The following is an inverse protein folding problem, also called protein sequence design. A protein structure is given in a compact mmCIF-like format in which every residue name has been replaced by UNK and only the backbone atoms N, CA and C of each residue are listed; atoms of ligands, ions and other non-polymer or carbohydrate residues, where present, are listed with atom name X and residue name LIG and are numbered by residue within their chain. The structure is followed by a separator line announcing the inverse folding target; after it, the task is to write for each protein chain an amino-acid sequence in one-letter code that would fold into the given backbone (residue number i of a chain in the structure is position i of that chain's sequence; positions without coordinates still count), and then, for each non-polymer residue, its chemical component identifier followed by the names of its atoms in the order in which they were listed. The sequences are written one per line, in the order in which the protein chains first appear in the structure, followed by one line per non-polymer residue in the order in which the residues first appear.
data_IF_333270801656
#
_entry.id   IF_333270801656
#
_cell.length_a   1.000
_cell.length_b   1.000
_cell.length_c   1.000
_cell.angle_alpha   90.00
_cell.angle_beta   90.00
_cell.angle_gamma   90.00
#
_symmetry.space_group_name_H-M   'P 1'
#
loop_
_entity.id
_entity.type
_entity.pdbx_description
1 polymer ?
#
# COMPACT_ATOMS: atom_id res chain seq x y z
N UNK A 1 -26.97 0.97 -20.94
CA UNK A 1 -26.99 1.77 -21.48
C UNK A 1 -27.84 0.88 -22.85
N UNK A 2 -27.51 -0.30 -23.51
CA UNK A 2 -28.24 -1.24 -24.35
C UNK A 2 -29.47 -1.29 -24.10
N UNK A 3 -29.82 -0.80 -22.93
CA UNK A 3 -31.46 -1.33 -22.63
C UNK A 3 -32.54 0.18 -22.63
N UNK A 4 -31.65 1.02 -22.80
CA UNK A 4 -32.21 2.17 -22.77
C UNK A 4 -32.12 3.53 -24.20
N UNK A 5 -33.24 3.75 -24.88
CA UNK A 5 -33.32 4.52 -25.83
C UNK A 5 -32.21 5.96 -25.72
N UNK A 6 -31.82 6.24 -26.54
CA UNK A 6 -31.11 7.91 -26.49
C UNK A 6 -30.49 7.91 -25.15
N UNK A 7 -29.94 7.51 -24.65
CA UNK A 7 -29.03 7.57 -23.18
C UNK A 7 -28.66 8.97 -23.05
N UNK A 8 -27.78 9.51 -24.11
CA UNK A 8 -27.03 10.67 -24.74
C UNK A 8 -28.19 11.89 -24.62
N UNK A 9 -29.20 11.51 -25.16
CA UNK A 9 -29.95 12.53 -25.84
C UNK A 9 -31.67 13.17 -24.86
N UNK A 10 -31.78 12.68 -23.54
CA UNK A 10 -32.15 13.22 -22.32
C UNK A 10 -33.33 11.51 -21.55
N UNK A 11 -32.82 10.72 -21.88
CA UNK A 11 -33.51 9.67 -21.50
C UNK A 11 -33.91 10.05 -19.96
N UNK A 12 -35.23 9.63 -19.34
CA UNK A 12 -35.30 9.89 -18.28
C UNK A 12 -35.16 8.93 -17.28
N UNK A 13 -34.68 7.96 -17.58
CA UNK A 13 -33.84 7.19 -16.86
C UNK A 13 -32.30 7.49 -16.42
N UNK A 14 -31.39 8.13 -17.76
CA UNK A 14 -30.32 8.70 -17.06
C UNK A 14 -30.56 9.98 -16.34
N UNK A 15 -31.58 10.82 -16.77
CA UNK A 15 -31.54 11.76 -15.92
C UNK A 15 -31.84 11.94 -14.29
N UNK A 16 -32.86 10.50 -14.33
CA UNK A 16 -33.03 10.28 -12.72
C UNK A 16 -31.59 10.23 -11.89
N UNK A 17 -31.07 8.88 -12.88
CA UNK A 17 -29.65 8.69 -11.88
C UNK A 17 -28.90 9.50 -12.02
N UNK A 18 -29.16 10.63 -12.94
CA UNK A 18 -27.77 11.91 -13.01
C UNK A 18 -28.28 12.25 -11.63
N UNK A 19 -29.29 12.75 -11.41
CA UNK A 19 -29.71 13.24 -10.39
C UNK A 19 -29.93 12.52 -8.97
N UNK A 20 -29.65 11.57 -8.87
CA UNK A 20 -29.95 10.70 -7.63
C UNK A 20 -28.26 10.54 -7.31
N UNK A 21 -27.16 10.33 -8.48
CA UNK A 21 -25.99 10.43 -8.34
C UNK A 21 -25.30 11.72 -7.34
N UNK A 22 -25.56 12.79 -8.22
CA UNK A 22 -25.84 14.27 -7.89
C UNK A 22 -25.86 14.48 -5.92
N UNK A 23 -27.58 14.03 -5.94
CA UNK A 23 -27.29 14.16 -4.60
C UNK A 23 -26.54 13.38 -3.06
N UNK A 24 -26.63 12.17 -3.55
CA UNK A 24 -25.85 11.36 -2.53
C UNK A 24 -24.02 11.98 -2.75
N UNK A 25 -23.57 12.70 -3.94
CA UNK A 25 -22.01 13.06 -4.22
C UNK A 25 -22.24 14.56 -3.34
N UNK A 26 -23.19 15.08 -3.14
CA UNK A 26 -23.69 16.26 -2.28
C UNK A 26 -23.73 16.05 -0.78
N UNK A 27 -24.35 14.65 -0.63
CA UNK A 27 -24.21 14.54 0.91
C UNK A 27 -23.12 14.10 1.82
N UNK A 28 -22.13 13.59 0.67
CA UNK A 28 -21.10 13.20 0.97
C UNK A 28 -19.84 14.81 1.24
N UNK A 29 -20.13 15.26 0.39
CA UNK A 29 -19.50 16.61 0.25
C UNK A 29 -19.65 17.80 1.05
N UNK A 30 -21.08 17.48 1.70
CA UNK A 30 -21.51 18.42 3.14
C UNK A 30 -20.85 17.76 4.30
N UNK A 31 -20.82 16.42 4.29
CA UNK A 31 -20.56 15.74 5.43
C UNK A 31 -19.01 16.18 5.86
N UNK A 32 -17.93 15.97 4.20
CA UNK A 32 -16.48 17.24 4.77
C UNK A 32 -16.62 18.08 5.51
N UNK A 33 -17.92 19.04 4.76
CA UNK A 33 -17.71 20.39 5.15
C UNK A 33 -18.14 20.83 6.40
N UNK A 34 -19.36 20.00 6.75
CA UNK A 34 -18.93 19.64 8.58
C UNK A 34 -18.13 19.40 9.45
N UNK A 35 -16.94 18.76 9.06
CA UNK A 35 -15.77 18.31 9.62
C UNK A 35 -15.07 19.45 9.49
N UNK A 36 -15.00 20.70 8.66
CA UNK A 36 -14.25 21.78 8.92
C UNK A 36 -13.35 21.61 7.24
N UNK A 37 -14.25 20.71 6.03
CA UNK A 37 -13.03 20.64 5.01
C UNK A 37 -12.48 19.66 5.20
N UNK A 38 -11.61 19.30 3.60
CA UNK A 38 -11.33 17.89 3.74
C UNK A 38 -9.89 17.78 4.63
N UNK A 39 -8.82 18.42 4.60
CA UNK A 39 -8.26 18.54 5.31
C UNK A 39 -7.90 17.80 6.96
N UNK A 40 -9.43 18.42 7.46
CA UNK A 40 -9.41 18.08 8.42
C UNK A 40 -10.67 16.44 8.59
N UNK A 41 -11.16 16.22 7.99
CA UNK A 41 -11.41 15.20 7.40
C UNK A 41 -10.46 14.31 7.49
N UNK A 42 -9.47 14.19 6.87
CA UNK A 42 -8.22 13.50 6.70
C UNK A 42 -7.67 12.92 7.84
N UNK A 43 -7.26 14.31 8.63
CA UNK A 43 -7.50 14.27 10.47
C UNK A 43 -8.21 12.88 11.16
N UNK A 44 -9.25 12.97 10.56
CA UNK A 44 -10.19 12.09 11.42
C UNK A 44 -10.12 10.45 10.61
N UNK A 45 -9.51 10.38 9.68
CA UNK A 45 -9.41 9.18 9.32
C UNK A 45 -10.87 8.67 8.12
N UNK A 46 -11.94 9.30 8.35
CA UNK A 46 -13.03 9.17 7.69
C UNK A 46 -12.64 8.60 5.75
N UNK A 47 -12.20 9.79 5.51
CA UNK A 47 -12.24 9.81 4.20
C UNK A 47 -11.38 8.22 3.74
N UNK A 48 -10.62 8.17 4.11
CA UNK A 48 -9.29 7.10 3.49
C UNK A 48 -10.24 5.74 4.40
N UNK A 49 -10.89 5.28 5.56
CA UNK A 49 -11.49 4.60 6.10
C UNK A 49 -12.95 3.74 4.93
N UNK A 50 -13.37 4.82 4.34
CA UNK A 50 -14.50 4.98 3.06
C UNK A 50 -13.83 4.02 2.04
N UNK A 51 -12.67 4.49 1.18
CA UNK A 51 -12.17 3.91 0.35
C UNK A 51 -11.15 2.75 0.63
N UNK A 52 -10.47 2.30 1.66
CA UNK A 52 -10.79 0.98 2.17
C UNK A 52 -11.65 -0.28 2.17
N UNK A 53 -12.68 0.28 2.73
CA UNK A 53 -13.97 -0.18 2.51
C UNK A 53 -14.50 -0.84 1.25
N UNK A 54 -14.82 0.46 0.58
CA UNK A 54 -15.00 0.05 -0.64
C UNK A 54 -14.17 -0.68 -1.74
N UNK A 55 -12.79 -0.95 -1.65
CA UNK A 55 -12.03 -1.63 -2.10
C UNK A 55 -11.86 -2.73 -1.52
N UNK A 56 -11.52 -3.40 -0.26
CA UNK A 56 -11.94 -4.75 0.63
C UNK A 56 -13.58 -5.25 0.23
N UNK A 57 -14.68 -4.39 -0.10
CA UNK A 57 -15.85 -4.79 -0.59
C UNK A 57 -15.12 -5.35 -2.10
N UNK A 58 -14.59 -4.65 -2.95
CA UNK A 58 -14.83 -5.50 -4.52
C UNK A 58 -13.85 -6.07 -4.71
N UNK A 59 -12.70 -5.79 -3.44
CA UNK A 59 -11.96 -7.52 -3.89
C UNK A 59 -12.77 -8.93 -3.91
N UNK A 60 -13.35 -8.79 -2.19
CA UNK A 60 -13.95 -9.69 -2.39
C UNK A 60 -14.88 -10.45 -3.28
N UNK A 61 -16.01 -9.06 -3.95
CA UNK A 61 -16.68 -9.70 -4.93
C UNK A 61 -15.68 -10.21 -6.22
N UNK A 62 -14.61 -9.89 -6.44
CA UNK A 62 -13.98 -10.05 -7.46
C UNK A 62 -13.22 -11.56 -7.18
N UNK A 63 -13.12 -12.02 -5.84
CA UNK A 63 -12.39 -12.96 -5.04
C UNK A 63 -13.45 -14.25 -5.59
N UNK A 64 -14.91 -14.07 -5.17
CA UNK A 64 -16.04 -14.62 -5.22
C UNK A 64 -16.83 -15.26 -6.72
N UNK A 65 -15.91 -14.50 -7.25
CA UNK A 65 -16.76 -14.73 -8.72
C UNK A 65 -17.60 -13.38 -9.49
N UNK A 66 -18.33 -12.93 -8.36
CA UNK A 66 -19.38 -12.43 -8.06
C UNK A 66 -19.16 -11.11 -8.75
N UNK A 67 -18.25 -10.53 -8.83
CA UNK A 67 -17.67 -9.64 -10.27
C UNK A 67 -16.81 -10.09 -11.24
N UNK A 68 -17.54 -10.12 -12.16
CA UNK A 68 -16.35 -11.09 -13.42
C UNK A 68 -15.34 -9.88 -13.57
N UNK A 69 -13.78 -9.83 -13.62
CA UNK A 69 -13.07 -9.31 -14.51
C UNK A 69 -11.95 -10.16 -15.31
N UNK A 70 -12.82 -9.51 -16.81
CA UNK A 70 -12.16 -10.35 -17.78
C UNK A 70 -10.54 -10.55 -18.06
N UNK A 71 -9.81 -11.94 -17.99
CA UNK A 71 -8.68 -11.96 -17.78
C UNK A 71 -8.07 -12.36 -16.71
N UNK A 72 -9.14 -11.83 -15.33
CA UNK A 72 -8.54 -11.95 -14.19
C UNK A 72 -8.69 -13.18 -13.18
N UNK A 73 -10.35 -13.08 -13.44
CA UNK A 73 -11.31 -14.52 -12.43
C UNK A 73 -12.03 -14.86 -13.44
N UNK A 74 -12.08 -14.21 -14.81
CA UNK A 74 -12.78 -15.66 -16.03
C UNK A 74 -12.38 -14.62 -17.28
N UNK A 75 -12.06 -15.86 -18.09
CA UNK A 75 -12.11 -15.82 -19.74
C UNK A 75 -10.84 -15.34 -19.75
N UNK A 76 -9.70 -16.60 -18.82
CA UNK A 76 -8.54 -16.45 -18.92
C UNK A 76 -7.58 -17.18 -19.93
N UNK A 77 -6.26 -17.06 -20.90
CA UNK A 77 -6.05 -18.25 -21.38
C UNK A 77 -5.26 -19.18 -20.76
N UNK A 78 -5.34 -20.26 -21.68
CA UNK A 78 -4.65 -21.73 -20.34
C UNK A 78 -3.30 -21.17 -20.48
N UNK A 79 -2.72 -20.56 -21.75
CA UNK A 79 -1.38 -20.33 -21.75
C UNK A 79 -1.54 -19.02 -22.40
N UNK A 80 -0.54 -17.71 -21.81
CA UNK A 80 0.03 -16.54 -21.85
C UNK A 80 1.33 -16.62 -22.73
N UNK A 81 1.36 -16.51 -23.57
CA UNK A 81 2.91 -16.20 -23.80
C UNK A 81 3.87 -14.64 -23.17
N UNK A 82 4.74 -15.33 -23.23
CA UNK A 82 5.68 -14.86 -22.42
C UNK A 82 5.84 -13.01 -22.69
N UNK A 83 5.92 -12.01 -21.73
CA UNK A 83 5.98 -10.74 -22.03
C UNK A 83 7.55 -10.14 -21.53
N UNK A 84 8.48 -9.90 -22.42
CA UNK A 84 9.48 -8.70 -21.58
C UNK A 84 9.22 -8.01 -21.04
N UNK A 85 9.17 -8.20 -19.54
CA UNK A 85 9.53 -6.67 -18.52
C UNK A 85 9.97 -6.08 -17.91
N UNK A 86 10.05 -4.98 -18.64
CA UNK A 86 11.45 -4.39 -17.38
C UNK A 86 11.92 -4.11 -16.35
N UNK A 87 12.82 -5.09 -15.43
CA UNK A 87 12.94 -5.19 -14.57
C UNK A 87 14.16 -4.18 -14.02
N UNK A 88 13.88 -3.69 -13.00
CA UNK A 88 14.75 -2.37 -12.28
C UNK A 88 15.66 -3.27 -11.07
N UNK A 89 17.01 -2.86 -11.56
CA UNK A 89 17.99 -3.36 -10.42
C UNK A 89 17.66 -1.81 -9.41
N UNK A 90 17.20 -1.99 -8.45
CA UNK A 90 16.72 -0.92 -7.18
C UNK A 90 18.20 -0.82 -6.76
N UNK A 91 19.33 -1.76 -6.34
CA UNK A 91 20.23 -1.57 -5.80
C UNK A 91 21.21 -0.42 -6.83
N UNK A 92 21.52 -0.93 -8.09
CA UNK A 92 22.01 0.23 -9.06
C UNK A 92 21.57 1.43 -8.91
N UNK A 93 20.12 1.57 -9.08
CA UNK A 93 19.60 2.74 -9.71
C UNK A 93 19.53 3.67 -7.82
N UNK A 94 19.84 3.02 -6.22
CA UNK A 94 20.05 3.83 -5.50
C UNK A 94 21.44 4.06 -5.66
N UNK A 95 22.51 3.25 -5.97
CA UNK A 95 23.70 4.00 -5.92
C UNK A 95 24.09 5.04 -6.59
N UNK A 96 23.61 5.21 -7.87
CA UNK A 96 23.70 5.77 -8.78
C UNK A 96 22.98 7.29 -7.85
N UNK A 97 21.72 7.20 -7.59
CA UNK A 97 21.20 8.25 -6.87
C UNK A 97 21.86 9.11 -5.38
N UNK A 98 22.71 7.98 -4.68
CA UNK A 98 23.47 8.19 -4.02
C UNK A 98 24.97 9.21 -4.29
N UNK A 99 25.10 8.89 -5.51
CA UNK A 99 26.36 9.61 -6.38
C UNK A 99 25.97 10.63 -6.65
N UNK A 100 24.91 10.74 -7.72
CA UNK A 100 24.40 12.29 -7.81
C UNK A 100 24.15 13.31 -7.08
N UNK A 101 23.45 12.76 -5.84
CA UNK A 101 23.25 13.48 -4.79
C UNK A 101 24.63 14.08 -4.31
N UNK A 102 26.00 13.28 -4.25
CA UNK A 102 26.94 13.42 -3.64
C UNK A 102 27.88 14.75 -4.25
N UNK A 103 27.60 14.18 -6.03
CA UNK A 103 28.61 15.55 -6.88
C UNK A 103 27.44 16.58 -6.86
N UNK A 104 26.33 16.89 -6.49
CA UNK A 104 25.44 17.82 -6.47
C UNK A 104 26.16 18.81 -5.60
N UNK A 105 25.94 17.96 -3.67
CA UNK A 105 26.49 18.86 -2.56
C UNK A 105 28.19 19.52 -3.16
N UNK A 106 29.09 18.74 -3.17
CA UNK A 106 30.09 18.71 -3.55
C UNK A 106 30.12 20.28 -4.73
N UNK A 107 29.50 20.22 -5.31
CA UNK A 107 29.43 21.42 -6.73
C UNK A 107 28.72 22.15 -6.39
N UNK A 108 27.96 22.88 -5.00
CA UNK A 108 27.26 23.95 -4.85
C UNK A 108 27.22 24.61 -3.69
N UNK A 109 27.15 26.00 -3.93
CA UNK A 109 26.84 26.79 -2.76
C UNK A 109 26.59 26.61 -1.66
N UNK A 110 27.10 26.42 -0.57
CA UNK A 110 26.43 25.70 0.51
C UNK A 110 26.18 26.73 1.47
N UNK A 111 26.34 28.06 1.55
CA UNK A 111 26.20 29.40 2.19
C UNK A 111 24.63 30.00 1.72
N UNK A 112 24.45 29.31 0.55
CA UNK A 112 23.11 30.12 -0.22
C UNK A 112 22.39 29.20 -0.25
N UNK A 113 22.93 27.70 -0.31
CA UNK A 113 21.71 26.85 0.10
C UNK A 113 21.53 26.95 1.58
N UNK A 114 21.94 27.11 2.07
CA UNK A 114 20.89 27.31 3.95
C UNK A 114 20.35 28.61 4.30
N UNK A 115 20.46 29.76 3.27
CA UNK A 115 20.03 30.95 3.48
C UNK A 115 18.53 30.56 2.96
N UNK A 116 18.35 29.91 1.67
CA UNK A 116 17.23 29.86 1.10
C UNK A 116 16.64 28.78 2.05
N UNK A 117 17.00 27.69 3.10
CA UNK A 117 16.48 26.86 3.50
C UNK A 117 16.17 27.50 4.64
N UNK A 118 16.56 28.71 5.20
CA UNK A 118 16.45 29.05 6.28
C UNK A 118 15.04 30.19 5.82
N UNK A 119 14.45 30.71 4.83
CA UNK A 119 14.09 31.51 4.49
C UNK A 119 12.34 30.44 4.19
N UNK A 120 12.74 29.51 3.95
CA UNK A 120 11.64 28.36 3.75
C UNK A 120 11.37 27.99 5.23
N UNK A 121 11.99 28.11 6.32
CA UNK A 121 11.82 27.84 7.36
C UNK A 121 10.87 29.40 8.07
N UNK A 122 11.60 30.04 7.89
CA UNK A 122 11.10 31.66 8.58
C UNK A 122 9.67 31.30 8.55
N UNK A 123 9.97 31.14 6.95
CA UNK A 123 8.12 31.51 5.97
C UNK A 123 6.94 30.38 6.63
N UNK A 124 7.47 29.04 6.67
CA UNK A 124 6.37 28.26 7.94
C UNK A 124 5.92 28.45 9.09
N UNK A 125 7.09 29.27 9.83
CA UNK A 125 6.84 29.50 11.43
C UNK A 125 5.92 30.95 11.62
N UNK A 126 6.42 31.75 10.90
CA UNK A 126 5.92 33.14 10.60
C UNK A 126 4.38 32.90 9.66
N UNK A 127 4.34 32.22 8.98
CA UNK A 127 3.33 31.89 7.68
C UNK A 127 2.69 33.10 6.94
N UNK A 128 4.19 33.71 6.78
CA UNK A 128 4.06 34.95 5.75
C UNK A 128 4.69 34.76 4.73
N UNK A 129 4.74 35.53 3.42
CA UNK A 129 5.42 34.57 2.23
C UNK A 129 4.68 33.27 1.45
N UNK A 130 5.74 33.35 0.21
CA UNK A 130 5.19 32.12 -0.54
C UNK A 130 5.90 31.45 -0.41
N UNK A 131 5.76 30.03 0.08
CA UNK A 131 6.79 28.85 0.42
C UNK A 131 6.86 28.49 -1.12
N UNK A 132 5.65 28.14 -1.92
CA UNK A 132 6.38 27.87 -3.36
C UNK A 132 7.34 28.38 -4.32
N UNK A 133 7.61 29.98 -4.09
CA UNK A 133 8.29 30.47 -4.61
C UNK A 133 9.69 30.85 -3.73
N UNK A 134 9.69 30.39 -2.37
CA UNK A 134 10.54 29.95 -1.85
C UNK A 134 11.40 28.77 -1.88
N UNK A 135 10.71 28.17 -2.52
CA UNK A 135 11.02 26.75 -2.78
C UNK A 135 11.61 26.34 -4.11
N UNK A 136 11.23 27.39 -4.86
CA UNK A 136 11.82 27.32 -6.45
C UNK A 136 13.22 28.16 -6.21
N UNK A 137 13.62 28.75 -5.88
CA UNK A 137 14.59 29.64 -5.26
C UNK A 137 15.62 28.83 -4.40
N UNK A 138 15.18 27.85 -3.89
CA UNK A 138 16.02 27.12 -2.75
C UNK A 138 16.61 26.11 -3.99
N UNK A 139 15.92 24.96 -4.49
CA UNK A 139 16.18 24.82 -5.91
C UNK A 139 16.57 25.25 -6.58
N UNK A 140 17.11 26.49 -7.12
CA UNK A 140 18.00 26.90 -7.99
C UNK A 140 19.05 27.18 -7.62
N UNK A 141 19.72 27.08 -6.27
CA UNK A 141 20.60 27.17 -5.85
C UNK A 141 21.15 25.63 -5.51
N UNK A 142 20.38 24.76 -6.15
CA UNK A 142 20.68 23.24 -5.85
C UNK A 142 20.63 22.86 -4.21
N UNK A 143 19.30 23.05 -3.69
CA UNK A 143 19.03 22.37 -2.44
C UNK A 143 18.26 21.16 -2.65
N UNK A 144 18.58 20.33 -3.02
CA UNK A 144 17.30 18.85 -2.61
C UNK A 144 16.07 18.74 -2.14
N UNK A 145 15.45 17.66 -2.45
CA UNK A 145 14.08 18.06 -2.08
C UNK A 145 13.58 17.37 -0.80
N UNK A 146 14.69 16.79 -0.14
CA UNK A 146 15.10 16.37 1.05
C UNK A 146 15.30 17.72 2.24
N UNK A 147 15.96 18.58 1.72
CA UNK A 147 16.65 19.30 2.09
C UNK A 147 15.24 20.81 2.27
N UNK A 148 14.91 20.66 1.23
CA UNK A 148 13.27 21.69 1.35
C UNK A 148 12.13 20.80 2.17
N UNK A 149 11.95 19.89 2.04
CA UNK A 149 10.17 18.97 2.92
C UNK A 149 11.22 19.40 4.00
N UNK A 150 12.33 18.91 4.68
CA UNK A 150 13.37 19.23 6.22
C UNK A 150 13.16 20.39 6.88
N UNK A 151 13.11 21.65 5.77
CA UNK A 151 13.16 22.63 6.19
C UNK A 151 11.26 23.28 6.74
N UNK A 152 10.76 22.47 6.02
CA UNK A 152 9.45 22.82 6.58
C UNK A 152 8.97 21.63 7.59
N UNK A 153 9.88 20.67 7.84
CA UNK A 153 9.52 19.52 8.80
C UNK A 153 10.29 20.39 10.05
N UNK A 154 11.15 20.85 10.46
CA UNK A 154 11.93 21.33 11.90
C UNK A 154 10.69 22.41 12.30
N UNK A 155 9.60 22.55 11.78
CA UNK A 155 8.43 23.58 12.29
C UNK A 155 7.22 22.77 12.89
N UNK A 156 6.92 22.09 11.33
CA UNK A 156 5.51 21.45 11.51
C UNK A 156 5.48 20.03 11.96
N UNK A 157 7.02 19.47 12.08
CA UNK A 157 6.28 17.76 11.70
C UNK A 157 6.50 17.54 10.66
N UNK A 158 7.02 15.80 10.95
CA UNK A 158 5.76 15.07 9.77
C UNK A 158 4.61 14.55 9.96
N UNK A 159 3.71 14.33 9.39
CA UNK A 159 2.56 13.71 9.43
C UNK A 159 2.74 12.37 9.37
N UNK A 160 2.00 12.07 10.86
CA UNK A 160 2.08 10.26 10.79
C UNK A 160 0.21 10.08 10.48
N UNK A 161 -0.36 9.21 10.15
CA UNK A 161 -1.14 9.15 9.50
C UNK A 161 -1.58 8.05 10.68
N UNK A 162 -3.23 7.57 10.90
CA UNK A 162 -3.57 7.19 12.16
C UNK A 162 -3.87 5.46 11.20
N UNK A 163 -2.85 4.73 11.15
CA UNK A 163 -3.64 3.09 10.77
C UNK A 163 -5.08 2.52 11.68
N UNK A 164 -5.91 2.32 10.88
CA UNK A 164 -6.80 1.86 11.50
C UNK A 164 -7.13 0.46 10.75
N UNK A 165 -7.65 -1.01 11.26
CA UNK A 165 -7.83 -1.68 10.58
C UNK A 165 -9.49 -1.60 10.54
N UNK A 166 -10.15 -2.01 9.11
CA UNK A 166 -11.31 -2.42 9.28
C UNK A 166 -11.37 -3.87 8.55
N UNK A 167 -12.27 -4.31 9.82
CA UNK A 167 -12.97 -5.77 9.72
C UNK A 167 -14.87 -6.01 9.19
N UNK A 168 -14.66 -7.43 8.91
CA UNK A 168 -16.03 -7.31 8.66
C UNK A 168 -16.56 -7.49 7.42
N UNK A 169 -15.91 -6.61 6.48
CA UNK A 169 -16.09 -6.28 5.37
C UNK A 169 -16.12 -7.18 4.60
N UNK A 170 -14.66 -7.82 4.24
CA UNK A 170 -14.74 -9.00 3.40
C UNK A 170 -15.54 -10.29 3.47
N UNK A 171 -15.40 -10.27 4.93
CA UNK A 171 -16.30 -11.53 5.22
C UNK A 171 -17.17 -11.51 5.14
N UNK A 172 -19.04 -10.58 4.90
CA UNK A 172 -19.64 -10.30 4.37
C UNK A 172 -19.87 -10.26 2.90
N UNK A 173 -19.01 -10.11 2.33
CA UNK A 173 -19.23 -10.64 0.65
C UNK A 173 -18.45 -12.04 0.83
N UNK A 174 -17.93 -12.60 1.33
CA UNK A 174 -17.20 -13.96 0.97
C UNK A 174 -17.45 -15.12 2.07
N UNK A 175 -18.99 -14.61 2.33
CA UNK A 175 -19.96 -15.70 3.37
C UNK A 175 -20.00 -17.16 2.92
N UNK A 176 -19.96 -17.40 1.49
CA UNK A 176 -20.95 -17.97 0.18
C UNK A 176 -19.32 -18.98 -0.08
N UNK A 177 -17.88 -18.41 0.32
CA UNK A 177 -17.02 -18.58 -0.37
C UNK A 177 -16.31 -20.19 0.39
N UNK A 178 -16.01 -21.37 0.23
CA UNK A 178 -15.57 -22.41 0.28
C UNK A 178 -14.31 -22.22 1.12
N UNK A 179 -13.12 -21.29 0.05
CA UNK A 179 -12.21 -21.31 0.69
C UNK A 179 -12.05 -20.29 1.89
N UNK A 180 -12.63 -19.19 1.80
CA UNK A 180 -12.86 -18.44 2.73
C UNK A 180 -13.36 -19.05 3.84
N UNK A 181 -14.10 -19.99 4.06
CA UNK A 181 -14.91 -20.80 5.10
C UNK A 181 -13.48 -21.62 5.60
N UNK A 182 -13.15 -22.34 4.83
CA UNK A 182 -11.74 -23.55 5.03
C UNK A 182 -10.76 -22.30 5.89
N UNK A 183 -10.32 -21.65 5.33
CA UNK A 183 -8.94 -20.35 6.08
C UNK A 183 -9.48 -19.84 7.41
N UNK A 184 -10.80 -19.61 8.03
CA UNK A 184 -11.27 -19.45 8.99
C UNK A 184 -11.37 -20.77 9.66
N UNK A 185 -11.90 -21.83 9.77
CA UNK A 185 -11.66 -23.24 9.82
C UNK A 185 -10.15 -23.57 10.79
N UNK A 186 -9.37 -23.29 9.56
CA UNK A 186 -7.87 -23.30 9.73
C UNK A 186 -7.18 -22.83 10.95
N UNK A 187 -7.82 -21.10 11.17
CA UNK A 187 -6.71 -20.09 12.03
C UNK A 187 -7.76 -20.36 13.47
N UNK A 188 -9.05 -21.21 13.41
CA UNK A 188 -9.40 -21.78 14.47
C UNK A 188 -8.78 -22.80 15.17
N UNK A 189 -8.64 -23.61 14.73
CA UNK A 189 -7.99 -24.56 14.42
C UNK A 189 -6.55 -24.24 15.43
N UNK A 190 -5.63 -23.82 14.77
CA UNK A 190 -4.51 -22.60 15.00
C UNK A 190 -4.41 -22.63 16.29
N UNK A 191 -5.94 -21.41 16.56
CA UNK A 191 -5.94 -20.83 18.01
C UNK A 191 -6.22 -21.83 19.05
N UNK A 192 -6.82 -22.51 19.10
CA UNK A 192 -7.28 -23.78 19.90
C UNK A 192 -5.90 -24.49 20.43
N UNK A 193 -4.99 -24.67 19.41
CA UNK A 193 -3.92 -25.51 19.41
C UNK A 193 -3.08 -24.67 20.71
N UNK A 194 -2.33 -23.66 19.77
CA UNK A 194 -1.52 -22.48 20.47
C UNK A 194 -1.98 -21.69 21.31
N UNK A 195 -3.32 -21.43 21.77
CA UNK A 195 -3.88 -20.54 23.28
C UNK A 195 -3.62 -19.17 22.48
N UNK A 196 -3.33 -18.87 21.22
CA UNK A 196 -3.52 -17.62 20.29
C UNK A 196 -3.84 -17.72 18.92
N UNK A 197 -4.18 -16.20 18.41
CA UNK A 197 -4.64 -16.32 17.14
C UNK A 197 -3.21 -16.13 16.32
N UNK A 198 -3.49 -16.65 14.90
CA UNK A 198 -2.26 -16.98 14.32
C UNK A 198 -1.71 -14.97 14.02
N UNK A 199 -0.53 -15.06 14.18
CA UNK A 199 -0.46 -13.59 14.00
C UNK A 199 0.41 -13.40 12.72
N UNK A 200 0.34 -12.01 12.21
CA UNK A 200 0.76 -11.68 10.53
C UNK A 200 1.32 -10.06 10.95
N UNK A 201 2.19 -9.98 10.50
CA UNK A 201 2.59 -8.61 9.92
C UNK A 201 2.76 -8.49 8.21
N UNK A 202 1.92 -7.29 8.09
CA UNK A 202 2.08 -6.95 6.23
C UNK A 202 3.17 -6.01 6.37
N UNK A 203 4.23 -5.98 5.97
CA UNK A 203 5.11 -5.32 5.15
C UNK A 203 5.28 -4.51 4.25
N UNK A 204 5.76 -3.47 4.17
CA UNK A 204 5.68 -2.65 2.91
C UNK A 204 7.09 -1.72 2.89
N UNK A 205 7.82 -2.43 2.02
CA UNK A 205 9.21 -2.44 2.34
C UNK A 205 9.92 -1.46 0.96
N UNK A 206 10.99 -0.89 1.04
CA UNK A 206 11.87 0.22 0.41
C UNK A 206 10.76 1.38 -0.20
N UNK A 207 10.66 1.73 -1.74
CA UNK A 207 10.49 2.76 -2.36
C UNK A 207 9.23 2.46 -2.78
N UNK A 208 7.82 1.74 -2.16
CA UNK A 208 6.70 1.50 -2.73
C UNK A 208 6.15 1.85 -1.76
N UNK A 209 5.15 3.08 -2.03
CA UNK A 209 3.95 3.75 -1.69
C UNK A 209 2.68 2.75 -2.02
N UNK A 210 2.72 1.68 -2.68
CA UNK A 210 0.94 1.35 -3.29
C UNK A 210 0.51 0.72 -1.94
N UNK A 211 -0.19 0.74 -1.17
CA UNK A 211 -0.39 0.60 0.03
C UNK A 211 -2.03 -0.24 0.21
N UNK A 212 -2.81 0.06 -0.90
CA UNK A 212 -4.32 -0.29 -0.97
C UNK A 212 -4.06 -1.95 -1.13
N UNK A 213 -3.30 -2.63 -1.97
CA UNK A 213 -3.14 -3.85 -1.58
C UNK A 213 -2.89 -4.64 -0.46
N UNK A 214 -2.09 -3.98 0.08
CA UNK A 214 -1.45 -4.66 1.99
C UNK A 214 -2.62 -4.79 2.68
N UNK A 215 -3.54 -3.51 2.47
CA UNK A 215 -4.45 -2.95 3.34
C UNK A 215 -5.69 -4.15 3.17
N UNK A 216 -6.20 -4.42 1.66
CA UNK A 216 -7.03 -5.40 1.20
C UNK A 216 -6.76 -6.71 1.92
N UNK A 217 -5.77 -6.94 1.84
CA UNK A 217 -5.46 -8.32 2.20
C UNK A 217 -5.36 -8.31 3.35
N UNK A 218 -4.34 -7.30 4.30
CA UNK A 218 -4.77 -7.26 5.82
C UNK A 218 -6.06 -7.49 6.47
N UNK A 219 -7.08 -6.43 5.55
CA UNK A 219 -8.34 -7.05 5.90
C UNK A 219 -9.07 -8.26 5.71
N UNK A 220 -8.66 -8.85 4.77
CA UNK A 220 -8.79 -10.35 4.42
C UNK A 220 -8.43 -11.52 5.56
N UNK A 221 -7.47 -11.27 6.03
CA UNK A 221 -6.59 -11.74 7.21
C UNK A 221 -7.05 -11.63 8.31
N UNK A 222 -7.41 -10.60 8.32
CA UNK A 222 -8.19 -10.10 9.90
C UNK A 222 -9.90 -10.57 10.12
N UNK A 223 -10.04 -10.40 9.20
CA UNK A 223 -11.73 -11.39 8.83
C UNK A 223 -11.79 -12.98 8.44
N UNK A 224 -10.57 -13.48 8.25
CA UNK A 224 -10.11 -15.13 8.61
C UNK A 224 -9.56 -15.17 10.04
N UNK A 225 -10.07 -14.17 10.99
CA UNK A 225 -9.54 -14.93 12.49
C UNK A 225 -7.40 -14.31 12.48
N UNK A 226 -7.05 -13.78 12.14
CA UNK A 226 -5.40 -13.50 12.35
C UNK A 226 -5.37 -12.20 13.01
N UNK A 227 -4.54 -12.23 14.12
CA UNK A 227 -4.10 -10.90 14.39
C UNK A 227 -3.30 -10.28 13.60
N UNK A 228 -3.33 -8.96 13.07
CA UNK A 228 -3.25 -8.20 11.73
C UNK A 228 -2.06 -7.36 12.44
N UNK A 229 -0.96 -6.96 11.86
CA UNK A 229 0.16 -5.80 12.39
C UNK A 229 0.21 -5.36 10.79
N UNK A 230 -0.13 -4.09 10.86
CA UNK A 230 0.61 -3.10 9.37
C UNK A 230 1.55 -2.26 9.77
N UNK A 231 2.94 -2.92 9.07
CA UNK A 231 4.23 -1.97 9.12
C UNK A 231 3.76 -0.57 8.45
N UNK A 232 4.92 0.60 9.14
CA UNK A 232 4.88 1.31 8.04
C UNK A 232 5.35 0.97 6.74
N UNK A 233 5.22 2.24 6.08
CA UNK A 233 5.20 2.47 4.64
C UNK A 233 7.05 2.67 4.41
N UNK A 234 7.80 2.15 3.48
CA UNK A 234 8.77 2.37 3.02
C UNK A 234 10.29 1.84 4.14
N UNK A 235 9.96 0.99 5.14
CA UNK A 235 10.76 0.18 5.90
C UNK A 235 12.31 0.00 4.93
N UNK A 236 13.09 -0.32 5.14
CA UNK A 236 14.13 -1.45 5.58
C UNK A 236 13.54 -2.72 6.11
N UNK A 237 14.91 -3.93 4.90
CA UNK A 237 14.46 -4.96 5.51
C UNK A 237 15.07 -5.19 7.34
N UNK A 238 15.58 -4.59 7.46
CA UNK A 238 16.14 -4.93 9.13
C UNK A 238 15.17 -3.92 9.93
N UNK A 239 14.57 -3.07 9.71
CA UNK A 239 13.51 -2.10 10.44
C UNK A 239 12.03 -3.27 10.37
N UNK A 240 11.64 -3.70 9.28
CA UNK A 240 10.32 -4.99 8.99
C UNK A 240 10.79 -6.30 9.60
N UNK A 241 12.10 -6.54 9.86
CA UNK A 241 12.30 -7.66 10.58
C UNK A 241 11.97 -7.21 12.06
N UNK A 242 12.65 -6.77 12.39
CA UNK A 242 12.93 -5.80 14.08
C UNK A 242 11.34 -5.76 14.79
N UNK A 243 10.24 -5.14 13.91
CA UNK A 243 9.12 -5.33 13.95
C UNK A 243 8.60 -6.43 14.07
N UNK A 244 8.15 -7.22 13.04
CA UNK A 244 8.14 -8.65 13.42
C UNK A 244 8.67 -9.36 14.01
N UNK A 245 10.00 -9.08 14.53
CA UNK A 245 10.25 -9.93 16.13
C UNK A 245 9.58 -9.61 17.37
N UNK A 246 9.51 -7.94 17.83
CA UNK A 246 9.38 -7.16 18.49
C UNK A 246 7.54 -7.84 18.95
N UNK A 247 6.84 -7.63 17.79
CA UNK A 247 5.30 -8.35 17.75
C UNK A 247 5.72 -9.87 17.86
N UNK A 248 6.47 -10.08 17.90
CA UNK A 248 6.09 -11.84 17.85
C UNK A 248 4.91 -12.33 16.69
N UNK A 249 5.10 -11.99 15.45
CA UNK A 249 4.85 -12.43 14.46
C UNK A 249 5.01 -14.07 14.68
N UNK A 250 4.07 -14.82 13.53
CA UNK A 250 4.24 -16.01 13.05
C UNK A 250 4.31 -16.22 11.34
N UNK A 251 3.59 -15.19 10.78
CA UNK A 251 3.85 -14.96 9.97
C UNK A 251 4.21 -13.00 9.02
N UNK A 252 5.36 -12.82 8.38
CA UNK A 252 5.78 -11.49 7.42
C UNK A 252 5.01 -12.20 6.16
N UNK A 253 4.04 -10.86 6.10
CA UNK A 253 3.35 -10.84 4.37
C UNK A 253 3.91 -9.47 3.97
N UNK A 254 4.89 -10.14 2.67
CA UNK A 254 5.65 -8.90 2.04
C UNK A 254 4.85 -8.43 1.23
N UNK A 255 4.20 -7.19 1.00
CA UNK A 255 3.12 -6.57 -0.07
C UNK A 255 4.37 -5.78 -1.38
N UNK A 256 4.61 -6.54 -2.32
CA UNK A 256 5.39 -5.37 -3.33
C UNK A 256 4.85 -5.38 -5.15
N UNK A 257 5.16 -4.13 -4.93
CA UNK A 257 4.33 -3.69 -6.60
C UNK A 257 5.53 -2.75 -7.40
N UNK A 258 6.39 -2.42 -6.63
CA UNK A 258 7.54 -1.88 -7.51
C UNK A 258 8.74 -2.87 -7.94
N UNK A 259 8.82 -3.79 -8.16
CA UNK A 259 9.58 -4.34 -8.36
C UNK A 259 10.91 -4.85 -7.41
N UNK A 260 10.72 -4.66 -6.26
CA UNK A 260 11.64 -4.71 -5.38
C UNK A 260 11.88 -6.13 -4.66
N UNK A 261 10.93 -7.18 -5.09
CA UNK A 261 10.68 -8.41 -4.53
C UNK A 261 12.24 -9.35 -4.04
N UNK A 262 12.87 -9.25 -5.81
CA UNK A 262 14.17 -10.20 -5.96
C UNK A 262 15.52 -9.79 -4.62
N UNK A 263 15.13 -7.81 -4.71
CA UNK A 263 16.58 -7.89 -3.62
C UNK A 263 15.81 -7.42 -2.15
N UNK A 264 14.46 -7.11 -2.23
CA UNK A 264 13.93 -7.14 -0.64
C UNK A 264 13.52 -7.90 -0.19
N UNK A 265 12.88 -9.05 -0.69
CA UNK A 265 12.27 -10.69 -0.11
C UNK A 265 13.52 -11.18 0.68
N UNK A 266 14.93 -11.34 -0.15
CA UNK A 266 15.95 -11.69 0.19
C UNK A 266 16.44 -11.67 1.87
N UNK A 267 16.72 -9.94 1.64
CA UNK A 267 17.06 -9.54 2.39
C UNK A 267 16.31 -9.44 4.10
N UNK A 268 14.85 -9.30 3.94
CA UNK A 268 14.31 -9.90 5.49
C UNK A 268 14.50 -10.94 5.78
N UNK A 269 14.56 -12.45 4.82
CA UNK A 269 14.72 -13.46 5.21
C UNK A 269 16.12 -13.30 6.15
N UNK A 270 17.38 -12.77 5.84
CA UNK A 270 18.77 -12.70 6.27
C UNK A 270 18.19 -11.74 7.48
N UNK A 271 17.65 -10.70 7.53
CA UNK A 271 17.82 -10.13 8.96
C UNK A 271 16.90 -10.74 9.86
N UNK A 272 15.45 -11.75 9.85
CA UNK A 272 15.02 -12.52 10.20
C UNK A 272 16.33 -13.76 11.32
N UNK A 273 16.70 -14.30 10.34
CA UNK A 273 17.62 -15.31 10.86
C UNK A 273 19.26 -14.65 11.42
N UNK A 274 19.31 -13.40 11.13
CA UNK A 274 20.29 -12.19 12.24
C UNK A 274 19.67 -12.49 13.54
N UNK A 275 18.43 -12.19 13.87
CA UNK A 275 17.58 -12.37 14.49
C UNK A 275 17.20 -13.53 15.47
N UNK A 276 17.72 -14.39 14.97
CA UNK A 276 17.35 -15.70 15.74
C UNK A 276 15.95 -16.65 15.39
N UNK A 277 14.86 -15.69 14.29
CA UNK A 277 13.68 -16.12 14.14
C UNK A 277 14.01 -16.43 12.45
N UNK A 278 14.14 -17.47 12.33
CA UNK A 278 13.91 -18.86 11.37
C UNK A 278 12.97 -19.08 10.93
N UNK A 279 12.00 -18.89 11.96
CA UNK A 279 10.60 -19.79 12.31
C UNK A 279 9.57 -18.83 12.17
N UNK A 280 9.98 -17.64 11.69
CA UNK A 280 9.19 -16.61 11.09
C UNK A 280 8.73 -16.90 9.70
N UNK A 281 7.75 -17.34 9.45
CA UNK A 281 6.83 -17.67 7.88
C UNK A 281 6.77 -16.24 6.87
N UNK A 282 7.81 -16.33 5.99
CA UNK A 282 8.07 -15.52 5.60
C UNK A 282 7.43 -15.28 3.76
N UNK A 283 6.06 -14.85 3.52
CA UNK A 283 5.05 -15.05 2.26
C UNK A 283 5.36 -13.55 1.36
N UNK A 284 4.90 -13.61 -0.02
CA UNK A 284 5.20 -12.44 -1.00
C UNK A 284 4.31 -12.58 -1.78
N UNK A 285 3.83 -11.15 -1.67
CA UNK A 285 2.45 -11.05 -2.72
C UNK A 285 2.65 -9.64 -3.46
N UNK A 286 1.39 -9.25 -4.29
CA UNK A 286 1.20 -8.37 -5.07
C UNK A 286 1.35 -8.49 -6.45
N UNK A 287 2.32 -7.64 -7.30
CA UNK A 287 2.14 -7.75 -8.46
C UNK A 287 3.61 -8.11 -8.59
N UNK A 288 4.26 -9.84 -8.90
CA UNK A 288 5.44 -10.45 -9.10
C UNK A 288 5.12 -11.03 -10.36
N UNK A 289 6.29 -10.75 -11.29
CA UNK A 289 6.08 -11.70 -12.32
C UNK A 289 5.94 -12.98 -12.53
N UNK A 290 5.43 -14.27 -13.17
CA UNK A 290 5.73 -15.38 -12.86
C UNK A 290 7.23 -15.88 -13.19
N UNK A 291 7.94 -15.47 -14.16
CA UNK A 291 9.13 -15.90 -14.37
C UNK A 291 9.62 -15.57 -12.84
N UNK A 292 9.80 -14.82 -12.03
CA UNK A 292 10.45 -14.29 -10.92
C UNK A 292 9.71 -15.72 -9.68
N UNK A 293 9.08 -16.75 -10.00
CA UNK A 293 8.51 -17.21 -8.74
C UNK A 293 9.75 -18.03 -8.62
N UNK A 294 10.32 -18.52 -9.47
CA UNK A 294 11.22 -20.17 -9.09
C UNK A 294 12.47 -19.49 -8.18
N UNK A 295 12.69 -18.23 -8.45
CA UNK A 295 13.90 -17.29 -7.79
C UNK A 295 13.47 -17.50 -6.16
N UNK A 296 11.93 -16.82 -6.12
CA UNK A 296 11.35 -16.27 -4.65
C UNK A 296 11.28 -17.86 -4.01
N UNK A 297 10.72 -19.24 -4.93
CA UNK A 297 10.43 -20.15 -4.08
C UNK A 297 11.92 -20.71 -3.74
N UNK A 298 13.03 -20.62 -4.56
CA UNK A 298 14.27 -20.68 -3.59
C UNK A 298 14.65 -20.30 -2.46
N UNK A 299 14.18 -18.97 -2.36
CA UNK A 299 14.43 -17.83 -0.79
C UNK A 299 13.23 -18.02 -0.25
N UNK A 300 11.96 -18.38 -0.44
CA UNK A 300 10.91 -18.18 0.53
C UNK A 300 10.52 -19.67 0.27
N UNK A 301 10.02 -20.20 2.12
CA UNK A 301 8.93 -21.09 1.83
C UNK A 301 7.66 -21.41 1.33
N UNK A 302 7.43 -20.35 1.38
CA UNK A 302 5.87 -19.87 0.03
C UNK A 302 5.96 -18.48 -0.53
N UNK A 303 5.27 -18.38 -1.75
CA UNK A 303 5.02 -17.06 -2.31
C UNK A 303 3.30 -17.54 -2.60
N UNK A 304 2.63 -16.29 -1.96
CA UNK A 304 1.27 -15.86 -2.71
C UNK A 304 1.09 -14.71 -3.80
N UNK A 305 0.88 -14.99 -5.15
CA UNK A 305 0.14 -13.83 -5.98
C UNK A 305 -1.09 -13.22 -5.07
N UNK A 306 -1.10 -12.22 -4.23
CA UNK A 306 -2.35 -11.80 -4.05
C UNK A 306 -3.18 -10.88 -4.95
N UNK A 307 -3.09 -10.86 -6.21
CA UNK A 307 -4.20 -10.28 -7.06
C UNK A 307 -4.35 -11.62 -8.31
N UNK A 308 -3.62 -12.75 -7.80
CA UNK A 308 -3.85 -14.16 -8.50
C UNK A 308 -4.46 -15.18 -7.68
N UNK A 309 -4.94 -15.25 -6.90
CA UNK A 309 -4.90 -16.52 -5.89
C UNK A 309 -5.80 -17.53 -6.11
N UNK A 310 -5.80 -17.26 -7.60
CA UNK A 310 -6.90 -18.45 -8.42
C UNK A 310 -6.23 -19.56 -9.29
N UNK A 311 -4.85 -19.33 -9.83
CA UNK A 311 -3.88 -19.99 -10.19
C UNK A 311 -3.53 -21.23 -9.90
N UNK A 312 -3.33 -21.43 -8.42
CA UNK A 312 -2.09 -22.26 -8.27
C UNK A 312 -2.85 -22.88 -7.23
N UNK A 313 -4.37 -23.34 -7.32
CA UNK A 313 -4.87 -24.84 -6.57
C UNK A 313 -5.30 -26.01 -7.62
N UNK A 314 -4.03 -26.80 -7.54
CA UNK A 314 -4.29 -28.40 -8.11
C UNK A 314 -3.40 -29.10 -7.02
#
# INVERSE_FOLDING_TARGET
ICKNVDPWGGSYYVESLTNELAHKAWELIQEVEKLGGMAKAIETGIPKMRIEEAAARTQARIDSGSQTIVGVNKYRLEKEAPIDILEIDNTAVRLEQIENLKRLKEGRNEAEVQKALEAITKCVETKEGNLLELAVEAARVRATLGEISYACEKIVGRYKAIIRTISGVYSSESKNDSDFKRACELTEKFAKKEGRQPRIMVAKMGQDGHDRGAKVVATGYADCGFDVDMGPLFQTPAEAAREAVENDVHVVGVSSLAAGHKTLVPQIIEELKKLGREDIIVIAGGVIPAQDYDFLYNCLLYTSDAADERSSVD
#
